data_IF_361989890878
#
_entry.id   IF_361989890878
#
_cell.length_a   1.000
_cell.length_b   1.000
_cell.length_c   1.000
_cell.angle_alpha   90.00
_cell.angle_beta   90.00
_cell.angle_gamma   90.00
#
_symmetry.space_group_name_H-M   'P 1'
#
loop_
_entity.id
_entity.type
_entity.pdbx_description
1 polymer ?
#
# COMPACT_ATOMS: atom_id res chain seq x y z
N UNK A 1 132.87 -8.64 -12.91
CA UNK A 1 131.33 -8.61 -12.80
C UNK A 1 131.54 -9.51 -11.73
N UNK A 2 131.25 -8.72 -10.21
CA UNK A 2 131.26 -8.95 -9.19
C UNK A 2 129.97 -10.05 -9.17
N UNK A 3 130.12 -11.15 -8.52
CA UNK A 3 129.02 -11.97 -8.19
C UNK A 3 127.90 -11.27 -7.17
N UNK A 4 126.41 -11.74 -7.70
CA UNK A 4 125.35 -10.60 -6.97
C UNK A 4 125.29 -10.39 -5.60
N UNK A 5 126.40 -10.90 -4.70
CA UNK A 5 126.62 -10.15 -2.98
C UNK A 5 126.85 -8.84 -3.09
N UNK A 6 126.33 -8.41 -1.81
CA UNK A 6 126.14 -7.28 -1.16
C UNK A 6 127.13 -7.44 -0.22
N UNK A 7 128.19 -5.76 0.28
CA UNK A 7 128.57 -5.43 1.40
C UNK A 7 128.33 -4.08 1.49
N UNK A 8 128.04 -3.92 2.78
CA UNK A 8 127.90 -2.72 3.53
C UNK A 8 129.17 -1.89 3.76
N UNK A 9 130.11 -0.84 3.68
CA UNK A 9 131.23 -0.29 4.23
C UNK A 9 131.06 0.29 5.91
N UNK A 10 131.88 -0.72 6.57
CA UNK A 10 131.38 -0.19 8.13
C UNK A 10 131.19 1.18 8.63
N UNK A 11 132.50 2.39 7.92
CA UNK A 11 132.18 3.56 8.60
C UNK A 11 132.66 4.48 6.94
N UNK A 12 131.74 4.76 6.21
CA UNK A 12 131.81 5.53 5.24
C UNK A 12 131.76 6.68 5.66
N UNK A 13 132.04 7.45 6.57
CA UNK A 13 132.39 8.72 7.18
C UNK A 13 133.88 8.70 8.05
N UNK A 14 134.52 7.59 7.54
CA UNK A 14 136.22 7.30 8.17
C UNK A 14 137.06 7.03 6.89
N UNK A 15 136.35 7.11 5.82
CA UNK A 15 136.72 7.29 4.12
C UNK A 15 137.27 8.27 3.81
N UNK A 16 138.98 8.58 3.53
CA UNK A 16 138.80 9.80 2.76
C UNK A 16 138.64 10.26 1.67
N UNK A 17 138.32 11.84 1.74
CA UNK A 17 137.75 11.84 0.52
C UNK A 17 138.58 11.75 -0.64
N UNK A 18 139.47 11.98 -0.52
CA UNK A 18 140.74 11.85 -1.71
C UNK A 18 140.00 10.23 -2.48
N UNK A 19 139.84 8.82 -2.17
CA UNK A 19 139.28 7.74 -2.11
C UNK A 19 138.05 7.70 -2.46
N UNK A 20 137.19 8.64 -2.52
CA UNK A 20 135.54 8.52 -2.89
C UNK A 20 135.62 9.19 -4.41
N UNK A 21 134.86 8.63 -5.49
CA UNK A 21 134.97 8.97 -6.88
C UNK A 21 133.72 10.20 -6.82
N UNK A 22 134.08 11.45 -7.72
CA UNK A 22 133.09 12.25 -7.44
C UNK A 22 131.64 11.94 -8.32
N UNK A 23 131.79 11.18 -9.01
CA UNK A 23 130.76 10.87 -10.46
C UNK A 23 130.15 9.96 -9.75
N UNK A 24 130.37 9.13 -8.66
CA UNK A 24 129.19 7.94 -8.06
C UNK A 24 128.69 7.99 -6.66
N UNK A 25 129.51 9.45 -6.50
CA UNK A 25 129.64 9.29 -4.80
C UNK A 25 130.06 8.37 -3.75
N UNK A 26 130.78 7.36 -4.06
CA UNK A 26 130.91 6.28 -3.23
C UNK A 26 132.79 5.61 -3.19
N UNK A 27 133.05 4.99 -2.28
CA UNK A 27 134.58 4.55 -2.54
C UNK A 27 135.07 4.08 -3.87
N UNK A 28 136.17 4.00 -4.32
CA UNK A 28 136.77 3.65 -5.60
C UNK A 28 136.62 2.80 -6.28
N UNK A 29 136.55 1.96 -7.29
CA UNK A 29 136.13 0.88 -7.36
C UNK A 29 137.11 0.56 -9.30
N UNK A 30 137.70 -0.14 -9.34
CA UNK A 30 138.57 -0.50 -10.40
C UNK A 30 139.49 1.33 -10.72
N UNK A 31 139.80 1.95 -9.78
CA UNK A 31 140.34 3.14 -9.84
C UNK A 31 140.99 3.10 -10.76
N UNK A 32 140.58 4.32 -11.70
CA UNK A 32 141.50 4.75 -13.32
C UNK A 32 141.95 6.26 -12.92
N UNK A 33 143.38 6.43 -12.96
CA UNK A 33 143.99 8.14 -12.80
C UNK A 33 143.62 8.62 -14.09
N UNK A 34 143.80 10.12 -14.19
CA UNK A 34 143.55 10.88 -15.39
C UNK A 34 144.74 11.18 -15.68
N UNK A 35 145.62 11.64 -17.00
CA UNK A 35 146.95 12.67 -16.99
C UNK A 35 147.04 13.69 -16.25
N UNK A 36 145.76 14.46 -15.58
CA UNK A 36 145.80 15.15 -14.80
C UNK A 36 145.39 14.90 -13.45
N UNK A 37 146.12 13.90 -13.10
CA UNK A 37 146.16 13.32 -11.71
C UNK A 37 144.68 13.05 -10.41
N UNK A 38 143.54 13.04 -11.50
CA UNK A 38 141.96 13.21 -11.06
C UNK A 38 141.94 11.30 -10.74
N UNK A 39 141.08 11.29 -9.61
CA UNK A 39 141.09 9.63 -9.79
C UNK A 39 139.56 8.73 -9.80
N UNK A 40 139.07 8.29 -10.28
CA UNK A 40 137.88 7.86 -10.48
C UNK A 40 137.67 6.07 -11.05
N UNK A 41 136.47 5.61 -10.61
CA UNK A 41 135.81 4.57 -10.53
C UNK A 41 136.17 3.87 -12.03
N UNK A 42 136.84 2.86 -12.63
CA UNK A 42 136.80 2.57 -14.26
C UNK A 42 135.65 2.81 -15.02
N UNK A 43 134.54 2.13 -14.06
CA UNK A 43 133.14 2.49 -15.10
C UNK A 43 132.53 3.93 -15.29
N UNK A 44 132.56 4.89 -14.40
CA UNK A 44 132.25 6.10 -14.28
C UNK A 44 132.70 6.63 -14.92
N UNK A 45 133.89 6.55 -15.10
CA UNK A 45 134.91 7.72 -16.11
C UNK A 45 134.70 7.21 -17.70
N UNK A 46 134.76 5.57 -17.75
CA UNK A 46 134.43 5.25 -19.42
C UNK A 46 133.23 5.79 -19.55
N UNK A 47 132.26 5.54 -18.65
CA UNK A 47 130.61 5.98 -19.44
C UNK A 47 130.49 7.45 -19.22
N UNK A 48 131.33 7.90 -18.61
CA UNK A 48 131.41 9.85 -19.01
C UNK A 48 132.09 10.17 -19.84
N UNK A 49 133.21 9.67 -20.42
CA UNK A 49 133.67 9.72 -21.54
C UNK A 49 132.70 9.32 -22.98
N UNK A 50 132.03 7.83 -22.48
CA UNK A 50 131.18 7.50 -23.64
C UNK A 50 130.43 8.33 -23.80
N UNK A 51 130.03 8.84 -23.13
CA UNK A 51 128.41 10.13 -23.21
C UNK A 51 129.01 11.21 -23.93
N UNK A 52 130.12 11.18 -24.54
CA UNK A 52 130.91 12.06 -25.42
C UNK A 52 131.45 13.47 -24.59
N UNK A 53 131.47 12.86 -23.36
CA UNK A 53 132.18 13.98 -22.87
C UNK A 53 133.35 13.80 -22.16
N UNK A 54 134.61 14.74 -23.55
CA UNK A 54 135.58 14.40 -23.78
C UNK A 54 136.85 15.04 -22.65
N UNK A 55 136.21 15.19 -21.45
CA UNK A 55 136.95 15.90 -20.41
C UNK A 55 137.12 15.26 -19.17
N UNK A 56 137.88 15.82 -18.48
CA UNK A 56 138.53 15.42 -16.91
C UNK A 56 136.85 15.88 -15.88
N UNK A 57 135.97 15.18 -15.63
CA UNK A 57 134.89 15.92 -14.95
C UNK A 57 135.00 16.86 -13.64
N UNK A 58 136.64 16.90 -12.94
CA UNK A 58 137.02 17.73 -12.34
C UNK A 58 137.40 19.20 -12.98
N UNK A 59 138.81 19.15 -13.32
CA UNK A 59 139.11 19.84 -14.10
C UNK A 59 138.97 20.41 -15.48
N UNK A 60 137.96 19.97 -16.20
CA UNK A 60 137.51 20.17 -17.37
C UNK A 60 138.61 20.17 -18.49
N UNK A 61 140.42 19.77 -18.16
CA UNK A 61 141.59 19.57 -19.20
C UNK A 61 140.98 18.01 -19.98
N UNK A 62 141.29 18.10 -21.33
CA UNK A 62 140.97 17.49 -22.54
C UNK A 62 141.21 15.39 -22.33
N UNK A 63 140.19 15.01 -22.22
CA UNK A 63 140.73 13.36 -21.79
C UNK A 63 139.82 12.38 -22.75
N UNK A 64 140.52 11.28 -23.10
CA UNK A 64 140.32 10.27 -23.95
C UNK A 64 140.83 8.68 -22.98
N UNK A 65 139.96 8.12 -23.66
CA UNK A 65 139.68 6.62 -23.23
C UNK A 65 140.64 5.77 -22.98
N UNK A 66 141.93 5.87 -23.93
CA UNK A 66 143.08 5.62 -24.22
C UNK A 66 143.93 6.28 -22.78
N UNK A 67 143.71 7.52 -22.25
CA UNK A 67 144.96 8.57 -21.72
C UNK A 67 144.68 7.41 -20.25
N UNK A 68 143.43 6.75 -19.90
CA UNK A 68 143.35 6.58 -18.56
C UNK A 68 144.41 5.63 -18.22
N UNK A 69 144.92 5.50 -16.84
CA UNK A 69 145.69 4.27 -16.19
C UNK A 69 145.20 3.85 -15.03
N UNK A 70 145.47 2.73 -14.92
CA UNK A 70 144.78 2.05 -13.55
C UNK A 70 146.03 2.95 -12.76
N UNK A 71 145.29 3.00 -11.39
CA UNK A 71 145.69 4.02 -10.13
C UNK A 71 146.85 3.02 -9.75
N UNK A 72 147.53 3.57 -8.50
CA UNK A 72 149.10 3.11 -7.96
C UNK A 72 148.43 2.37 -7.01
N UNK A 73 149.57 1.22 -7.00
CA UNK A 73 149.18 -0.02 -6.39
C UNK A 73 148.88 0.70 -4.52
N UNK A 74 149.43 1.64 -4.23
CA UNK A 74 149.28 2.04 -3.16
C UNK A 74 147.49 2.38 -2.56
N UNK A 75 147.16 3.14 -3.55
CA UNK A 75 145.82 3.87 -4.14
C UNK A 75 144.80 2.71 -3.65
N UNK A 76 145.12 1.43 -4.92
CA UNK A 76 144.28 0.02 -4.46
C UNK A 76 144.66 -0.83 -3.39
N UNK A 77 145.62 -1.01 -2.61
CA UNK A 77 146.01 -1.35 -1.76
C UNK A 77 144.81 -0.48 -0.17
N UNK A 78 145.34 0.57 -0.29
CA UNK A 78 144.31 1.18 0.54
C UNK A 78 142.57 0.89 0.66
N UNK A 79 142.41 1.18 -0.45
CA UNK A 79 140.89 0.93 -1.15
C UNK A 79 140.42 -0.49 -0.70
N UNK A 80 141.16 -1.53 -1.01
CA UNK A 80 141.69 -2.90 -0.53
C UNK A 80 141.05 -3.22 1.15
N UNK A 81 142.12 -2.21 1.83
CA UNK A 81 142.11 -2.08 3.43
C UNK A 81 141.00 -1.61 4.05
N UNK A 82 140.11 -1.12 3.64
CA UNK A 82 138.49 -0.44 3.98
C UNK A 82 137.77 -1.46 4.41
N UNK A 83 137.04 -1.28 5.68
CA UNK A 83 136.63 -2.59 6.44
C UNK A 83 134.97 -2.52 6.05
N UNK A 84 134.92 -3.79 5.13
CA UNK A 84 133.36 -3.98 5.27
C UNK A 84 132.28 -5.45 5.67
N UNK A 85 131.24 -5.20 5.96
CA UNK A 85 130.02 -6.23 6.62
C UNK A 85 129.96 -6.85 5.29
N UNK A 86 129.34 -7.95 5.35
CA UNK A 86 128.78 -8.94 4.57
C UNK A 86 127.24 -9.01 4.42
N UNK A 87 126.50 -8.69 3.50
CA UNK A 87 124.71 -8.86 4.04
C UNK A 87 124.42 -9.89 3.95
N UNK A 88 124.74 -10.81 3.46
CA UNK A 88 124.50 -12.28 3.12
C UNK A 88 124.37 -12.88 4.50
N UNK A 89 125.71 -12.83 5.35
CA UNK A 89 125.02 -13.40 6.94
C UNK A 89 126.04 -12.55 7.52
N UNK A 90 125.86 -11.50 7.75
CA UNK A 90 126.44 -10.17 8.77
C UNK A 90 127.65 -10.56 9.34
N UNK A 91 128.60 -10.97 8.71
CA UNK A 91 130.19 -10.77 8.91
C UNK A 91 130.55 -9.27 8.92
N UNK A 92 131.22 -8.61 9.98
CA UNK A 92 131.79 -7.60 9.94
C UNK A 92 133.29 -8.17 9.83
N UNK A 93 133.98 -6.83 9.71
CA UNK A 93 135.68 -6.75 9.60
C UNK A 93 136.12 -7.35 8.88
N UNK A 94 135.62 -7.24 7.79
CA UNK A 94 136.22 -8.36 6.46
C UNK A 94 137.13 -6.70 5.80
N UNK A 95 138.36 -6.81 5.80
CA UNK A 95 138.95 -6.18 4.11
C UNK A 95 138.04 -6.09 3.03
N UNK A 96 137.65 -4.84 2.51
CA UNK A 96 136.83 -5.55 1.09
C UNK A 96 137.93 -6.13 -0.33
N UNK A 97 138.95 -6.15 0.17
CA UNK A 97 139.98 -7.09 -0.98
C UNK A 97 139.73 -8.60 -0.75
N UNK A 98 138.93 -9.21 0.58
CA UNK A 98 138.97 -10.23 1.47
C UNK A 98 137.69 -10.79 0.87
N UNK A 99 136.54 -9.73 0.58
CA UNK A 99 135.10 -9.98 0.51
C UNK A 99 134.59 -11.33 -0.30
N UNK A 100 135.25 -10.98 -1.84
CA UNK A 100 134.90 -12.23 -2.71
C UNK A 100 135.77 -13.66 -2.00
N UNK A 101 136.42 -13.99 -1.66
CA UNK A 101 137.15 -14.93 -0.98
C UNK A 101 136.30 -15.57 0.26
N UNK A 102 135.26 -14.89 0.89
CA UNK A 102 135.12 -14.89 1.83
C UNK A 102 133.39 -15.07 1.85
N UNK A 103 132.74 -14.54 0.46
CA UNK A 103 131.41 -15.13 -0.13
C UNK A 103 131.89 -16.46 -0.88
N UNK A 104 133.05 -16.68 -1.27
CA UNK A 104 133.19 -18.13 -1.77
C UNK A 104 132.89 -18.79 -0.75
N UNK A 105 133.60 -18.95 0.03
CA UNK A 105 134.17 -20.10 0.57
C UNK A 105 134.04 -19.93 1.75
N UNK A 106 134.14 -18.87 2.74
CA UNK A 106 133.35 -19.06 4.18
C UNK A 106 132.12 -18.58 5.04
N UNK A 107 131.40 -17.65 4.30
CA UNK A 107 130.25 -17.08 4.20
C UNK A 107 129.37 -18.51 4.06
N UNK A 108 128.31 -18.68 5.59
CA UNK A 108 127.14 -19.49 5.36
C UNK A 108 126.49 -20.13 4.24
N UNK A 109 125.90 -20.93 4.31
CA UNK A 109 125.19 -21.44 3.36
C UNK A 109 124.33 -22.60 3.92
N UNK A 110 123.29 -22.84 3.38
CA UNK A 110 122.03 -24.24 3.78
C UNK A 110 121.96 -24.92 2.17
N UNK A 111 121.47 -26.24 2.18
CA UNK A 111 121.29 -26.92 0.98
C UNK A 111 120.08 -26.17 0.48
N UNK A 112 120.25 -26.61 -1.06
CA UNK A 112 118.85 -26.40 -1.91
C UNK A 112 117.81 -27.09 -1.42
N UNK A 113 117.78 -28.55 -0.86
CA UNK A 113 116.85 -28.93 -0.29
C UNK A 113 116.34 -28.80 1.21
N UNK A 114 117.13 -27.88 1.73
CA UNK A 114 116.59 -27.56 2.86
C UNK A 114 114.60 -27.31 2.76
N UNK A 115 113.93 -27.08 2.15
CA UNK A 115 112.32 -26.63 1.59
C UNK A 115 111.83 -28.08 1.77
N UNK A 116 112.68 -29.42 1.50
CA UNK A 116 112.23 -31.11 1.95
C UNK A 116 113.16 -31.39 3.23
N UNK A 117 113.41 -30.61 4.10
CA UNK A 117 113.91 -30.51 5.48
C UNK A 117 115.29 -31.24 5.36
N UNK A 118 115.97 -30.84 4.46
CA UNK A 118 117.82 -31.32 4.52
C UNK A 118 118.02 -30.88 6.37
N UNK A 119 118.61 -31.12 6.93
CA UNK A 119 119.42 -30.50 7.73
C UNK A 119 120.54 -29.94 8.33
N UNK A 120 121.53 -30.12 6.50
CA UNK A 120 122.41 -29.12 6.24
C UNK A 120 122.84 -27.82 6.50
N UNK A 121 123.52 -27.61 7.41
CA UNK A 121 124.12 -26.04 7.04
C UNK A 121 125.70 -25.98 7.12
N UNK A 122 126.43 -25.14 6.38
CA UNK A 122 127.84 -25.13 6.73
C UNK A 122 128.46 -24.32 5.83
N UNK A 123 129.69 -23.72 5.23
CA UNK A 123 130.28 -22.63 4.47
C UNK A 123 129.55 -22.96 3.03
N UNK A 124 129.67 -21.66 2.37
CA UNK A 124 129.61 -21.94 0.72
C UNK A 124 130.84 -23.10 -0.25
N UNK A 125 132.21 -22.68 0.45
CA UNK A 125 133.26 -24.02 0.28
C UNK A 125 132.82 -25.41 0.54
N UNK A 126 131.59 -25.55 1.28
CA UNK A 126 131.56 -27.34 1.66
C UNK A 126 130.46 -27.48 0.85
N UNK A 127 129.55 -26.44 0.49
CA UNK A 127 127.99 -26.16 -0.35
C UNK A 127 128.08 -27.69 -1.45
N UNK A 128 129.26 -27.53 -2.51
CA UNK A 128 129.21 -28.10 -3.64
C UNK A 128 129.36 -29.50 -2.87
N UNK A 129 130.30 -29.83 -2.25
CA UNK A 129 130.59 -31.31 -1.62
C UNK A 129 129.70 -31.75 -0.90
N UNK A 130 128.43 -31.04 -0.14
CA UNK A 130 127.04 -31.73 0.62
C UNK A 130 126.66 -31.99 -0.64
N UNK A 131 126.26 -31.18 -1.99
CA UNK A 131 125.02 -31.13 -3.20
C UNK A 131 125.41 -32.27 -3.45
N UNK A 132 126.62 -32.79 -4.20
CA UNK A 132 126.92 -34.00 -4.78
C UNK A 132 126.72 -35.35 -4.38
N UNK A 133 126.85 -35.00 -2.54
CA UNK A 133 126.19 -36.57 -1.93
C UNK A 133 125.00 -36.09 -1.14
N UNK A 134 123.77 -35.22 -1.40
CA UNK A 134 122.85 -34.97 -0.70
C UNK A 134 121.74 -35.94 -1.14
N UNK A 135 121.25 -36.84 -0.24
CA UNK A 135 120.43 -38.00 -0.50
C UNK A 135 119.11 -36.91 -0.32
N UNK A 136 119.14 -35.75 0.25
CA UNK A 136 117.68 -34.66 -0.14
C UNK A 136 117.41 -34.27 -1.45
N UNK A 137 118.63 -33.72 -2.02
CA UNK A 137 118.91 -33.08 -3.05
C UNK A 137 118.15 -34.10 -4.28
N UNK A 138 118.84 -35.62 -4.56
CA UNK A 138 118.17 -36.43 -5.21
C UNK A 138 116.31 -36.92 -5.31
N UNK A 139 116.45 -36.41 -3.62
CA UNK A 139 115.18 -37.06 -4.06
C UNK A 139 113.49 -35.72 -4.13
N UNK A 140 114.70 -34.83 -3.93
CA UNK A 140 113.59 -33.38 -4.12
C UNK A 140 113.01 -33.27 -5.58
N UNK A 141 113.03 -33.65 -6.61
CA UNK A 141 112.30 -34.15 -7.28
C UNK A 141 111.53 -34.75 -7.79
N UNK A 142 110.88 -35.53 -6.15
CA UNK A 142 110.02 -36.55 -6.55
C UNK A 142 108.95 -36.16 -5.51
N UNK A 143 109.64 -35.70 -4.33
CA UNK A 143 109.06 -34.89 -2.84
C UNK A 143 108.74 -34.06 -3.00
N UNK A 144 108.98 -32.83 -3.68
CA UNK A 144 108.43 -31.23 -3.94
C UNK A 144 107.00 -31.57 -4.73
N UNK A 145 107.02 -32.26 -5.83
CA UNK A 145 105.43 -32.23 -6.57
C UNK A 145 104.61 -33.20 -5.77
N UNK A 146 104.93 -34.04 -5.18
CA UNK A 146 103.97 -34.81 -4.21
C UNK A 146 103.65 -34.05 -2.72
N UNK A 147 104.43 -33.29 -2.41
CA UNK A 147 104.10 -32.00 -1.27
C UNK A 147 103.25 -30.89 -1.62
N UNK A 148 102.96 -30.82 -2.82
CA UNK A 148 102.44 -29.54 -3.52
C UNK A 148 100.85 -30.50 -3.70
N UNK A 149 100.77 -31.63 -4.42
CA UNK A 149 99.84 -31.86 -4.94
C UNK A 149 99.13 -32.13 -3.67
N UNK A 150 100.08 -32.94 -2.57
CA UNK A 150 99.18 -33.41 -1.14
C UNK A 150 98.62 -31.62 -0.36
N UNK A 151 99.08 -30.20 -0.96
CA UNK A 151 98.27 -29.47 -0.87
C UNK A 151 97.24 -29.47 -1.26
N UNK A 152 97.52 -29.27 -2.59
CA UNK A 152 96.60 -28.66 -3.83
C UNK A 152 94.97 -29.86 -3.44
N UNK A 153 95.26 -30.80 -2.90
CA UNK A 153 94.10 -32.15 -2.68
C UNK A 153 93.34 -31.81 -0.99
N UNK A 154 94.42 -31.00 0.03
CA UNK A 154 93.59 -30.79 1.18
C UNK A 154 92.83 -29.75 0.79
N UNK A 155 93.63 -28.83 0.18
CA UNK A 155 92.49 -27.53 -0.27
C UNK A 155 91.09 -27.65 -0.89
N UNK A 156 91.32 -28.75 -2.26
CA UNK A 156 90.02 -29.38 -2.45
C UNK A 156 88.94 -29.98 -1.57
N UNK A 157 89.57 -30.54 -0.91
CA UNK A 157 88.87 -31.18 0.48
C UNK A 157 88.11 -29.89 1.42
N UNK A 158 89.00 -29.80 1.64
CA UNK A 158 88.76 -28.45 2.63
C UNK A 158 87.29 -27.38 2.00
N UNK A 159 87.48 -27.27 0.39
CA UNK A 159 86.52 -26.44 -0.57
C UNK A 159 85.69 -27.14 -0.84
N UNK A 160 85.25 -28.40 -0.84
CA UNK A 160 84.18 -29.24 -1.75
C UNK A 160 83.38 -29.63 -0.18
N UNK A 161 84.28 -29.94 1.23
CA UNK A 161 83.57 -29.61 2.84
C UNK A 161 82.67 -28.44 2.97
N UNK A 162 83.15 -27.69 2.67
CA UNK A 162 82.56 -26.27 2.65
C UNK A 162 81.40 -26.17 2.06
N UNK A 163 81.56 -26.10 0.55
CA UNK A 163 80.27 -26.37 -0.51
C UNK A 163 79.46 -27.79 -0.11
N UNK A 164 79.38 -28.49 0.32
CA UNK A 164 78.71 -29.80 0.41
C UNK A 164 77.95 -29.39 2.33
N UNK A 165 78.45 -28.16 3.05
CA UNK A 165 77.70 -27.57 4.30
C UNK A 165 76.76 -26.99 3.93
N UNK A 166 76.98 -25.74 2.39
CA UNK A 166 76.51 -24.71 2.61
C UNK A 166 75.15 -25.33 1.67
N UNK A 167 75.41 -26.26 0.73
CA UNK A 167 74.37 -26.80 -0.04
C UNK A 167 73.28 -27.51 0.56
N UNK A 168 73.66 -28.39 2.07
CA UNK A 168 72.44 -29.28 2.96
C UNK A 168 71.92 -28.00 3.74
N UNK A 169 72.59 -26.86 4.27
CA UNK A 169 71.99 -25.52 4.69
C UNK A 169 70.59 -25.02 3.76
N UNK A 170 71.17 -24.85 2.48
CA UNK A 170 70.09 -24.25 1.47
C UNK A 170 69.35 -25.81 1.30
N UNK A 171 69.42 -26.69 1.46
CA UNK A 171 68.33 -27.86 0.94
C UNK A 171 67.65 -27.30 2.43
N UNK A 172 67.68 -27.49 3.83
CA UNK A 172 67.28 -27.43 4.83
C UNK A 172 66.45 -26.08 5.12
N UNK A 173 67.22 -24.56 4.70
CA UNK A 173 65.89 -23.48 4.30
C UNK A 173 64.96 -23.71 3.27
N UNK A 174 65.11 -24.23 2.32
CA UNK A 174 64.57 -24.76 1.23
C UNK A 174 62.76 -25.83 1.47
N UNK A 175 63.54 -26.90 2.11
CA UNK A 175 62.45 -27.69 3.42
C UNK A 175 61.24 -27.52 3.86
N UNK A 176 62.16 -26.32 4.82
CA UNK A 176 61.12 -25.33 5.79
C UNK A 176 60.48 -24.47 4.91
N UNK A 177 60.48 -24.40 3.84
CA UNK A 177 59.86 -23.22 2.90
C UNK A 177 58.48 -23.96 2.27
N UNK A 178 58.86 -25.10 2.02
CA UNK A 178 57.86 -26.01 1.02
C UNK A 178 56.97 -26.45 2.55
N UNK A 179 57.65 -26.34 3.75
CA UNK A 179 56.97 -26.90 5.18
C UNK A 179 55.70 -26.18 5.28
N UNK A 180 56.25 -24.31 5.13
CA UNK A 180 55.37 -23.25 5.28
C UNK A 180 54.20 -22.86 4.42
N UNK A 181 54.66 -22.98 2.87
CA UNK A 181 53.85 -23.23 1.61
C UNK A 181 52.66 -24.28 1.95
N UNK A 182 53.31 -25.78 2.44
CA UNK A 182 52.03 -26.53 2.69
C UNK A 182 50.96 -26.03 3.82
N UNK A 183 51.46 -25.63 4.76
CA UNK A 183 50.50 -24.86 5.99
C UNK A 183 49.51 -23.98 5.13
N UNK A 184 50.19 -23.07 4.52
CA UNK A 184 49.46 -21.61 4.27
C UNK A 184 48.16 -22.41 3.29
N UNK A 185 48.84 -23.68 2.36
CA UNK A 185 47.83 -24.11 1.34
C UNK A 185 46.31 -24.97 2.03
N UNK A 186 46.75 -25.35 3.21
CA UNK A 186 45.89 -25.90 3.72
C UNK A 186 45.21 -25.09 4.32
N UNK A 187 45.45 -23.85 5.26
CA UNK A 187 44.43 -22.57 5.76
C UNK A 187 43.59 -22.73 4.78
N UNK A 188 44.51 -22.23 3.07
CA UNK A 188 43.62 -21.64 2.22
C UNK A 188 42.25 -22.53 2.18
N UNK A 189 42.42 -24.06 2.10
CA UNK A 189 41.49 -24.50 1.92
C UNK A 189 40.53 -25.11 2.57
N UNK A 190 41.18 -24.92 4.24
CA UNK A 190 39.82 -25.14 5.11
C UNK A 190 39.45 -23.50 5.11
N UNK A 191 39.60 -22.68 4.83
CA UNK A 191 39.03 -21.30 4.76
C UNK A 191 38.02 -21.14 3.35
N UNK A 192 38.44 -21.57 2.80
CA UNK A 192 37.54 -21.56 1.29
C UNK A 192 36.27 -23.01 1.23
N UNK A 193 36.50 -23.73 1.83
CA UNK A 193 35.89 -24.61 2.25
C UNK A 193 34.29 -23.95 3.74
N UNK A 194 34.95 -23.54 4.49
CA UNK A 194 34.12 -22.86 5.75
C UNK A 194 33.33 -21.52 4.58
N UNK A 195 33.80 -20.72 3.54
CA UNK A 195 33.18 -20.02 3.13
C UNK A 195 31.99 -20.39 2.31
N UNK A 196 32.51 -21.74 1.24
CA UNK A 196 31.55 -22.12 0.75
C UNK A 196 30.33 -23.25 1.41
N UNK A 197 30.59 -23.28 2.99
CA UNK A 197 29.62 -23.76 3.48
C UNK A 197 28.62 -22.63 4.31
N UNK A 198 29.32 -21.43 4.27
CA UNK A 198 28.88 -19.77 4.84
C UNK A 198 27.56 -19.68 3.87
N UNK A 199 28.19 -19.62 2.11
CA UNK A 199 27.19 -19.30 1.28
C UNK A 199 26.11 -20.46 0.72
N UNK A 200 26.38 -21.46 1.36
CA UNK A 200 25.73 -22.23 1.06
C UNK A 200 24.50 -22.20 2.40
N UNK A 201 24.60 -22.42 3.45
CA UNK A 201 23.82 -21.79 4.41
C UNK A 201 23.00 -20.83 4.22
N UNK A 202 23.22 -19.47 3.38
CA UNK A 202 22.80 -18.24 3.16
C UNK A 202 22.34 -18.27 2.29
N UNK A 203 22.19 -19.12 1.27
CA UNK A 203 21.60 -19.71 -0.06
C UNK A 203 20.24 -20.33 0.35
N UNK A 204 20.05 -21.37 1.17
CA UNK A 204 19.38 -21.92 2.25
C UNK A 204 18.42 -21.12 2.79
N UNK A 205 18.75 -20.17 3.48
CA UNK A 205 17.90 -19.21 4.59
C UNK A 205 17.21 -18.58 3.75
N UNK A 206 18.07 -17.56 2.20
CA UNK A 206 17.07 -16.97 1.19
C UNK A 206 16.39 -17.96 0.58
N UNK A 207 16.03 -19.37 0.26
CA UNK A 207 15.13 -20.08 -0.34
C UNK A 207 14.31 -20.51 0.56
N UNK A 208 14.07 -20.94 1.77
CA UNK A 208 13.09 -20.57 2.66
C UNK A 208 12.44 -19.44 3.07
N UNK A 209 13.17 -17.74 2.59
CA UNK A 209 12.08 -16.78 2.86
C UNK A 209 11.73 -16.80 1.99
N UNK A 210 11.99 -17.14 0.37
CA UNK A 210 10.83 -17.14 -0.68
C UNK A 210 10.14 -18.04 -0.90
N UNK A 211 10.40 -19.44 -0.17
CA UNK A 211 9.11 -19.91 -0.27
C UNK A 211 8.08 -19.61 0.69
N UNK A 212 8.52 -18.58 2.21
CA UNK A 212 7.60 -18.27 2.52
C UNK A 212 6.89 -16.85 2.37
N UNK A 213 7.58 -16.81 1.55
CA UNK A 213 6.85 -15.44 0.79
C UNK A 213 5.84 -16.01 -0.20
N UNK A 214 6.03 -16.71 -0.84
CA UNK A 214 5.14 -17.76 -1.93
C UNK A 214 3.80 -17.73 -1.31
N UNK A 215 4.03 -18.55 0.21
CA UNK A 215 3.20 -19.15 0.80
C UNK A 215 2.08 -18.27 1.03
N UNK A 216 2.72 -16.62 1.55
CA UNK A 216 2.28 -15.59 1.89
C UNK A 216 0.95 -14.98 0.70
N UNK A 217 1.73 -14.72 -0.85
CA UNK A 217 1.28 -14.36 -1.41
C UNK A 217 0.20 -15.18 -2.19
N UNK A 218 0.09 -17.00 -2.04
CA UNK A 218 -0.69 -17.47 -2.40
C UNK A 218 -1.79 -17.12 -1.57
N UNK A 219 -1.94 -17.20 -0.42
CA UNK A 219 -2.57 -17.09 0.88
C UNK A 219 -3.53 -15.87 0.93
N UNK A 220 -2.55 -14.41 0.12
CA UNK A 220 -3.11 -13.17 -0.33
C UNK A 220 -4.22 -13.31 -1.61
N UNK A 221 -3.50 -13.88 -2.74
CA UNK A 221 -4.00 -14.12 -3.85
C UNK A 221 -6.13 -14.63 -3.42
N UNK A 222 -5.95 -15.69 -2.67
CA UNK A 222 -7.04 -16.30 -2.48
C UNK A 222 -8.22 -15.69 -1.80
N UNK A 223 -7.42 -14.65 -0.92
CA UNK A 223 -8.14 -13.93 0.51
C UNK A 223 -8.78 -12.71 -0.23
N UNK A 224 -7.98 -12.18 -1.51
CA UNK A 224 -8.49 -11.25 -2.90
C UNK A 224 -9.45 -11.63 -3.58
N UNK A 225 -9.35 -12.87 -3.79
CA UNK A 225 -10.47 -13.72 -4.88
C UNK A 225 -11.91 -13.64 -3.62
N UNK A 226 -11.84 -14.48 -2.40
CA UNK A 226 -13.11 -14.52 -1.84
C UNK A 226 -13.26 -12.99 -1.96
N UNK A 227 -13.09 -11.97 -1.16
CA UNK A 227 -13.62 -10.50 -1.07
C UNK A 227 -13.76 -9.79 -2.73
N UNK A 228 -13.84 -10.38 -3.82
CA UNK A 228 -13.65 -9.99 -4.64
C UNK A 228 -15.18 -10.56 -5.05
N UNK A 229 -15.47 -12.09 -4.62
CA UNK A 229 -16.88 -12.95 -4.56
C UNK A 229 -17.46 -12.23 -4.06
N UNK A 230 -17.13 -11.77 -2.79
CA UNK A 230 -18.26 -10.74 -2.12
C UNK A 230 -18.68 -9.69 -2.06
N UNK A 231 -17.76 -8.91 -2.83
CA UNK A 231 -17.76 -7.40 -3.80
C UNK A 231 -18.79 -7.80 -4.74
N UNK A 232 -19.22 -9.13 -5.51
CA UNK A 232 -19.96 -9.31 -6.60
C UNK A 232 -21.41 -9.81 -5.94
N UNK A 233 -21.38 -10.72 -5.15
CA UNK A 233 -22.58 -10.60 -4.30
C UNK A 233 -23.25 -9.71 -3.54
N UNK A 234 -22.37 -8.77 -3.04
CA UNK A 234 -23.31 -7.15 -2.69
C UNK A 234 -23.84 -6.36 -3.45
N UNK A 235 -22.93 -6.56 -4.87
CA UNK A 235 -23.06 -5.51 -5.63
C UNK A 235 -24.56 -6.15 -6.50
N UNK A 236 -25.22 -7.84 -6.64
CA UNK A 236 -26.22 -8.47 -6.54
C UNK A 236 -27.73 -8.33 -5.50
N UNK A 237 -26.82 -7.71 -4.70
CA UNK A 237 -27.59 -7.57 -2.94
C UNK A 237 -28.08 -6.23 -3.56
N UNK A 238 -27.22 -5.22 -3.82
CA UNK A 238 -27.74 -3.92 -4.02
C UNK A 238 -28.82 -3.82 -5.30
N UNK A 239 -28.37 -4.46 -6.20
CA UNK A 239 -29.23 -4.87 -7.60
C UNK A 239 -30.89 -5.35 -7.29
N UNK A 240 -31.04 -6.41 -6.22
CA UNK A 240 -32.43 -6.49 -5.62
C UNK A 240 -32.92 -5.30 -4.90
N UNK A 241 -32.65 -4.92 -4.08
CA UNK A 241 -32.89 -3.62 -2.99
C UNK A 241 -33.26 -2.36 -4.03
N UNK A 242 -32.62 -2.32 -5.03
CA UNK A 242 -33.10 -0.95 -5.70
C UNK A 242 -34.36 -1.52 -6.67
N UNK A 243 -34.30 -2.54 -7.34
CA UNK A 243 -35.37 -3.25 -7.44
C UNK A 243 -36.73 -3.45 -6.53
N UNK A 244 -36.50 -3.03 -5.61
CA UNK A 244 -37.56 -3.05 -4.03
C UNK A 244 -38.22 -2.30 -4.42
N UNK A 245 -36.67 -1.05 -4.03
CA UNK A 245 -37.42 0.52 -3.68
C UNK A 245 -37.86 0.77 -4.95
N UNK A 246 -37.80 0.60 -6.28
CA UNK A 246 -38.66 1.20 -6.79
C UNK A 246 -39.84 0.41 -7.55
N UNK A 247 -40.39 -0.78 -6.91
CA UNK A 247 -41.18 -1.43 -6.64
C UNK A 247 -42.44 -0.72 -5.42
N UNK A 248 -41.52 -0.33 -4.53
CA UNK A 248 -42.33 0.52 -3.40
C UNK A 248 -42.52 1.94 -3.76
N UNK A 249 -41.59 2.70 -4.48
CA UNK A 249 -42.27 4.10 -5.10
C UNK A 249 -43.23 3.73 -6.03
N UNK A 250 -43.49 3.29 -7.26
CA UNK A 250 -44.62 2.75 -7.81
C UNK A 250 -45.78 2.31 -7.34
N UNK A 251 -45.71 1.75 -6.01
CA UNK A 251 -46.74 1.94 -5.01
C UNK A 251 -47.05 2.61 -4.17
N UNK A 252 -46.01 3.51 -3.85
CA UNK A 252 -46.74 5.06 -3.28
C UNK A 252 -47.07 6.09 -4.07
N UNK A 253 -46.82 6.29 -5.21
CA UNK A 253 -47.29 6.87 -6.56
C UNK A 253 -48.48 6.51 -6.34
N UNK A 254 -49.11 5.51 -7.23
CA UNK A 254 -50.37 5.16 -6.97
C UNK A 254 -51.25 5.16 -5.63
N UNK A 255 -50.66 4.90 -4.78
CA UNK A 255 -51.05 5.74 -3.59
C UNK A 255 -51.61 7.25 -3.19
N UNK A 256 -50.79 7.31 -3.76
CA UNK A 256 -50.48 9.15 -3.39
C UNK A 256 -51.56 9.85 -4.49
N UNK A 257 -51.85 8.99 -5.73
CA UNK A 257 -52.83 9.07 -6.75
C UNK A 257 -54.38 8.68 -6.54
N UNK A 258 -54.30 7.97 -5.37
CA UNK A 258 -55.87 7.18 -5.00
C UNK A 258 -56.14 8.83 -4.13
N UNK A 259 -55.23 8.89 -3.08
CA UNK A 259 -55.95 10.02 -2.06
C UNK A 259 -55.68 11.30 -2.56
N UNK A 260 -54.96 11.89 -3.97
CA UNK A 260 -55.51 13.14 -4.58
C UNK A 260 -57.42 12.71 -4.92
N UNK A 261 -57.33 11.64 -5.70
CA UNK A 261 -58.80 11.55 -6.36
C UNK A 261 -59.76 11.52 -4.97
N UNK A 262 -59.62 10.42 -3.70
CA UNK A 262 -60.21 10.44 -2.35
C UNK A 262 -60.73 12.04 -2.11
N UNK A 263 -59.54 12.77 -1.83
CA UNK A 263 -59.61 14.00 -1.43
C UNK A 263 -60.45 15.28 -2.58
N UNK A 264 -60.45 15.13 -3.90
CA UNK A 264 -60.91 15.83 -4.56
C UNK A 264 -62.53 15.19 -4.76
N UNK A 265 -63.14 13.83 -4.41
CA UNK A 265 -64.26 14.06 -4.20
C UNK A 265 -64.59 14.27 -2.74
N UNK A 266 -64.15 14.08 -1.94
CA UNK A 266 -64.61 14.49 -0.93
C UNK A 266 -64.92 16.05 -1.03
N UNK A 267 -63.83 17.15 -1.68
CA UNK A 267 -63.97 18.13 -1.68
C UNK A 267 -65.56 18.65 -2.93
N UNK A 268 -65.65 17.66 -3.27
CA UNK A 268 -66.69 17.82 -4.42
C UNK A 268 -68.34 17.29 -3.35
N UNK A 269 -68.01 16.50 -2.66
CA UNK A 269 -68.96 15.76 -1.55
C UNK A 269 -69.68 17.33 -0.85
N UNK A 270 -68.53 17.79 -0.17
CA UNK A 270 -68.38 19.00 0.91
C UNK A 270 -69.38 19.82 -0.18
N UNK A 271 -68.74 19.86 -1.65
CA UNK A 271 -69.52 21.20 -1.90
C UNK A 271 -71.24 20.86 -2.12
N UNK A 272 -71.36 19.34 -2.80
CA UNK A 272 -73.04 19.24 -2.63
C UNK A 272 -73.69 19.38 -1.03
N UNK A 273 -72.79 19.04 -0.53
CA UNK A 273 -73.48 19.00 1.13
C UNK A 273 -73.69 20.86 1.25
N UNK A 274 -73.11 20.93 0.94
CA UNK A 274 -73.33 23.02 1.00
C UNK A 274 -74.44 23.29 0.31
N UNK A 275 -74.41 22.83 -1.21
CA UNK A 275 -75.43 23.26 -1.78
C UNK A 275 -76.87 22.46 -1.21
N UNK A 276 -76.70 21.07 -0.85
CA UNK A 276 -78.16 20.90 0.06
C UNK A 276 -78.74 21.11 1.17
N UNK A 277 -77.60 21.63 1.87
CA UNK A 277 -77.83 22.57 3.14
C UNK A 277 -78.30 24.17 2.83
N UNK A 278 -78.33 24.56 1.98
CA UNK A 278 -78.93 26.06 1.39
C UNK A 278 -80.41 25.54 1.30
N UNK A 279 -80.09 24.66 -0.12
CA UNK A 279 -81.65 23.80 -0.31
C UNK A 279 -83.08 23.11 0.97
N UNK A 280 -82.40 23.07 1.67
CA UNK A 280 -82.94 22.62 3.11
C UNK A 280 -83.40 23.33 3.92
N UNK A 281 -82.37 24.44 4.13
CA UNK A 281 -82.55 26.10 4.34
C UNK A 281 -83.71 27.13 3.44
N UNK A 282 -84.14 26.83 2.48
CA UNK A 282 -84.90 27.39 1.83
C UNK A 282 -86.26 26.62 1.74
N UNK A 283 -86.21 25.04 1.72
CA UNK A 283 -87.45 24.58 2.03
C UNK A 283 -88.09 24.21 3.36
N UNK A 284 -87.42 24.73 4.46
CA UNK A 284 -87.77 25.20 5.94
C UNK A 284 -88.32 26.18 6.06
N UNK A 285 -87.49 27.69 5.72
CA UNK A 285 -88.33 29.07 5.41
C UNK A 285 -89.70 28.63 4.79
N UNK A 286 -89.58 28.07 3.41
CA UNK A 286 -90.86 27.67 2.97
C UNK A 286 -92.13 26.84 3.48
N UNK A 287 -91.74 26.20 4.47
CA UNK A 287 -92.66 25.11 5.43
C UNK A 287 -92.78 25.91 6.40
N UNK A 288 -92.06 26.74 6.93
CA UNK A 288 -92.37 28.27 8.10
C UNK A 288 -93.61 28.91 7.47
N UNK A 289 -93.82 29.64 6.05
CA UNK A 289 -94.65 30.41 5.73
C UNK A 289 -96.21 29.73 5.50
N UNK A 290 -95.80 28.06 4.77
CA UNK A 290 -96.85 27.82 4.62
C UNK A 290 -97.55 27.34 6.23
N UNK A 291 -97.20 27.07 7.21
CA UNK A 291 -97.77 26.74 8.20
C UNK A 291 -98.28 28.10 9.02
N UNK A 292 -97.45 29.19 8.85
CA UNK A 292 -98.27 30.35 9.59
C UNK A 292 -99.87 30.44 8.60
N UNK A 293 -99.62 30.34 7.15
CA UNK A 293 -100.51 30.65 6.09
C UNK A 293 -101.69 29.99 6.95
N UNK A 294 -101.37 28.71 7.03
CA UNK A 294 -102.32 26.98 7.62
C UNK A 294 -102.59 27.69 9.26
N UNK A 295 -102.10 28.36 9.87
CA UNK A 295 -102.56 29.26 11.11
C UNK A 295 -103.70 29.84 11.14
N UNK A 296 -103.27 30.52 9.93
CA UNK A 296 -103.99 32.26 9.81
C UNK A 296 -105.42 31.77 8.95
N UNK A 297 -105.20 30.77 8.20
CA UNK A 297 -106.28 29.82 7.78
C UNK A 297 -107.59 29.42 8.83
N UNK A 298 -106.91 28.61 9.27
CA UNK A 298 -107.61 27.62 10.65
C UNK A 298 -108.07 28.75 11.52
N UNK A 299 -107.72 30.51 11.58
CA UNK A 299 -108.05 31.19 12.40
C UNK A 299 -108.91 31.90 12.12
N UNK A 300 -109.04 31.38 10.69
CA UNK A 300 -110.42 32.44 9.64
C UNK A 300 -111.72 31.65 9.80
N UNK A 301 -111.15 30.21 10.21
CA UNK A 301 -112.21 28.97 9.74
C UNK A 301 -113.12 28.64 10.93
N UNK A 302 -112.32 29.14 12.40
CA UNK A 302 -112.56 29.19 13.28
C UNK A 302 -113.69 29.95 13.49
N UNK A 303 -113.39 31.76 13.10
CA UNK A 303 -114.40 32.90 13.33
C UNK A 303 -115.78 32.59 12.44
N UNK A 304 -115.13 31.70 11.10
CA UNK A 304 -116.69 31.25 10.23
C UNK A 304 -117.29 30.15 11.34
N UNK A 305 -116.76 28.83 11.91
CA UNK A 305 -117.37 28.23 12.80
C UNK A 305 -118.50 29.17 13.95
N UNK A 306 -117.71 29.84 14.82
CA UNK A 306 -118.60 31.07 15.56
C UNK A 306 -119.71 31.77 14.97
N UNK A 307 -119.96 32.29 13.70
CA UNK A 307 -121.02 32.82 13.11
C UNK A 307 -121.72 31.82 12.41
N UNK A 308 -121.46 30.34 11.86
CA UNK A 308 -122.33 29.59 12.10
C UNK A 308 -123.10 29.07 13.27
N UNK A 309 -122.48 29.04 14.10
CA UNK A 309 -123.24 28.39 15.70
C UNK A 309 -124.18 29.67 16.23
N UNK A 310 -123.69 30.70 15.84
CA UNK A 310 -124.78 31.98 16.45
C UNK A 310 -126.33 31.64 15.51
N UNK A 311 -125.68 32.04 14.04
CA UNK A 311 -126.88 31.72 13.04
C UNK A 311 -127.86 30.19 13.84
N UNK A 312 -126.83 29.25 13.87
CA UNK A 312 -127.71 28.23 14.45
C UNK A 312 -128.50 28.14 15.83
N UNK A 313 -128.14 29.12 16.74
CA UNK A 313 -128.81 29.58 17.80
C UNK A 313 -129.86 30.38 17.49
N UNK A 314 -130.06 31.61 16.70
CA UNK A 314 -131.06 32.18 16.30
C UNK A 314 -132.30 31.68 15.33
N UNK A 315 -131.66 30.87 14.44
CA UNK A 315 -133.26 29.51 14.24
C UNK A 315 -133.49 28.87 15.08
N UNK A 316 -132.82 28.60 16.56
CA UNK A 316 -133.43 27.80 17.18
C UNK A 316 -134.42 28.44 18.34
N UNK A 317 -134.54 30.28 18.28
CA UNK A 317 -135.34 30.93 18.86
C UNK A 317 -136.22 30.91 18.53
N UNK A 318 -136.22 31.49 17.08
CA UNK A 318 -137.81 31.59 16.24
C UNK A 318 -138.42 30.15 16.09
N UNK A 319 -137.68 28.98 16.10
CA UNK A 319 -138.43 27.73 16.07
C UNK A 319 -139.58 27.51 17.23
N UNK A 320 -139.02 27.96 18.62
CA UNK A 320 -140.00 27.55 19.45
C UNK A 320 -140.85 28.72 19.67
N UNK A 321 -140.68 29.93 19.36
CA UNK A 321 -141.98 31.82 19.68
C UNK A 321 -143.11 30.53 18.27
N UNK A 322 -142.84 30.36 17.35
CA UNK A 322 -143.86 29.74 15.78
C UNK A 322 -144.44 28.29 16.68
N UNK A 323 -143.49 27.66 17.61
CA UNK A 323 -144.49 26.53 18.15
C UNK A 323 -145.48 27.29 19.33
N UNK A 324 -145.15 28.07 20.17
CA UNK A 324 -146.11 28.69 21.57
C UNK A 324 -147.28 29.72 20.81
N UNK A 325 -147.02 29.99 19.95
CA UNK A 325 -147.47 30.53 19.05
C UNK A 325 -149.25 30.03 18.20
N UNK A 326 -148.66 28.58 17.66
CA UNK A 326 -149.82 27.96 17.35
C UNK A 326 -150.28 27.12 18.18
N UNK A 327 -149.65 26.90 19.49
CA UNK A 327 -151.00 26.19 20.60
C UNK A 327 -151.29 27.21 21.65
N UNK A 328 -151.35 28.12 21.18
CA UNK A 328 -152.46 29.53 22.22
C UNK A 328 -153.70 29.16 20.81
N UNK A 329 -153.32 29.71 19.15
CA UNK A 329 -154.78 29.45 18.25
C UNK A 329 -155.44 28.07 18.45
N UNK A 330 -154.72 26.73 18.61
CA UNK A 330 -155.11 25.62 18.42
C UNK A 330 -156.30 25.48 19.66
N UNK A 331 -155.78 26.18 20.79
CA UNK A 331 -156.81 26.07 22.11
C UNK A 331 -158.18 27.34 22.05
N UNK A 332 -158.06 27.93 21.39
CA UNK A 332 -158.77 28.75 21.24
C UNK A 332 -160.07 28.66 20.04
N UNK A 333 -159.69 27.83 19.34
CA UNK A 333 -160.33 27.10 18.53
C UNK A 333 -161.01 25.83 19.08
N UNK A 334 -160.91 25.31 19.24
CA UNK A 334 -161.46 23.80 20.53
C UNK A 334 -162.34 24.84 21.48
N UNK A 335 -162.42 25.69 22.48
CA UNK A 335 -163.31 26.73 23.04
C UNK A 335 -164.50 26.64 22.56
N UNK A 336 -164.10 27.36 21.05
CA UNK A 336 -165.41 27.63 20.35
C UNK A 336 -166.37 26.39 19.38
N UNK A 337 -165.58 25.51 19.08
CA UNK A 337 -166.17 23.84 18.68
C UNK A 337 -167.10 23.22 19.64
N UNK A 338 -166.57 23.58 21.01
CA UNK A 338 -167.82 22.96 21.99
C UNK A 338 -168.27 23.83 22.27
N UNK A 339 -168.74 24.87 22.10
CA UNK A 339 -169.65 25.74 22.17
C UNK A 339 -170.98 25.55 20.97
N UNK A 340 -170.07 25.84 19.70
CA UNK A 340 -171.50 25.05 18.54
C UNK A 340 -172.35 23.87 18.99
N UNK A 341 -171.06 23.06 19.65
CA UNK A 341 -172.45 21.75 19.94
C UNK A 341 -173.09 21.55 21.14
N UNK A 342 -173.38 22.60 21.85
CA UNK A 342 -174.42 22.54 22.77
C UNK A 342 -175.37 23.18 22.09
N UNK A 343 -175.59 24.67 21.23
CA UNK A 343 -176.29 25.13 20.61
C UNK A 343 -177.15 24.28 19.85
N UNK A 344 -176.42 23.24 18.51
CA UNK A 344 -177.13 22.00 17.92
C UNK A 344 -177.76 20.85 18.30
N UNK A 345 -177.52 20.38 20.12
CA UNK A 345 -178.23 19.99 20.83
C UNK A 345 -179.85 20.61 21.27
N UNK A 346 -179.80 21.91 21.35
CA UNK A 346 -180.97 22.25 22.02
C UNK A 346 -181.53 22.70 20.88
N UNK A 347 -181.49 23.11 19.15
CA UNK A 347 -181.76 23.44 18.05
C UNK A 347 -182.77 21.95 17.96
N UNK A 348 -182.18 20.56 18.25
CA UNK A 348 -182.26 19.09 18.16
C UNK A 348 -183.47 18.98 18.73
N UNK A 349 -183.78 19.52 19.82
CA UNK A 349 -184.72 19.77 20.88
C UNK A 349 -185.89 20.53 20.62
N UNK A 350 -186.24 21.44 19.78
CA UNK A 350 -187.27 22.19 18.94
C UNK A 350 -187.89 21.78 18.62
N UNK A 351 -186.70 21.41 17.50
CA UNK A 351 -187.30 20.73 16.29
C UNK A 351 -187.94 19.44 16.28
N UNK A 352 -187.49 18.37 17.83
CA UNK A 352 -188.51 16.91 18.22
C UNK A 352 -189.99 17.55 18.54
N UNK A 353 -190.19 19.09 19.65
CA UNK A 353 -191.34 19.34 19.71
C UNK A 353 -192.40 19.64 18.35
N UNK A 354 -191.68 20.79 17.58
CA UNK A 354 -192.24 20.74 16.49
C UNK A 354 -192.82 19.76 15.92
N UNK A 355 -191.85 18.74 15.26
CA UNK A 355 -192.54 17.49 14.63
C UNK A 355 -193.76 16.47 15.78
N UNK A 356 -193.81 16.70 16.86
CA UNK A 356 -194.99 16.14 17.70
C UNK A 356 -196.26 17.23 17.52
N UNK A 357 -196.25 18.63 16.99
CA UNK A 357 -197.17 19.28 16.97
C UNK A 357 -197.86 18.69 15.35
N UNK A 358 -196.81 18.86 14.64
CA UNK A 358 -197.31 18.45 13.11
C UNK A 358 -197.89 17.03 12.81
N UNK A 359 -197.49 16.03 13.60
CA UNK A 359 -198.00 14.36 13.17
C UNK A 359 -199.55 15.19 14.41
N UNK A 360 -199.54 15.88 15.14
CA UNK A 360 -201.57 16.48 16.05
C UNK A 360 -202.03 16.86 14.81
N UNK A 361 -201.35 18.02 13.91
CA UNK A 361 -201.86 18.75 12.48
C UNK A 361 -202.51 17.92 11.61
N UNK A 362 -201.74 16.81 11.38
CA UNK A 362 -201.44 15.68 10.32
C UNK A 362 -202.81 14.51 10.55
N UNK A 363 -202.88 14.31 11.76
CA UNK A 363 -204.19 13.38 11.69
C UNK A 363 -205.65 14.03 11.57
N UNK A 364 -205.73 15.68 12.08
CA UNK A 364 -206.80 16.65 12.14
C UNK A 364 -207.03 17.03 10.11
N UNK A 365 -205.74 16.93 9.36
CA UNK A 365 -205.82 17.56 8.12
C UNK A 365 -206.75 16.00 7.47
N UNK A 366 -206.59 14.52 7.76
CA UNK A 366 -207.55 13.67 7.67
C UNK A 366 -208.47 13.52 7.37
N UNK A 367 -209.27 13.99 8.44
CA UNK A 367 -210.53 14.22 9.09
C UNK A 367 -211.43 15.47 8.20
N UNK A 368 -210.31 16.12 7.10
CA UNK A 368 -210.74 17.20 6.55
C UNK A 368 -210.98 16.65 5.01
N UNK A 369 -209.78 15.66 4.62
CA UNK A 369 -209.53 15.32 3.11
C UNK A 369 -210.37 14.60 2.74
N UNK A 370 -211.01 13.21 3.71
CA UNK A 370 -212.34 12.74 3.19
C UNK A 370 -213.56 13.44 2.88
N UNK A 371 -214.02 14.75 3.67
CA UNK A 371 -215.43 15.14 3.62
C UNK A 371 -215.24 16.01 2.44
N UNK A 372 -213.69 16.37 1.52
CA UNK A 372 -213.84 17.31 0.14
C UNK A 372 -213.29 16.94 -0.96
N UNK A 373 -213.29 15.28 -1.17
CA UNK A 373 -212.49 14.65 -2.48
C UNK A 373 -213.47 13.48 -2.95
N UNK A 374 -214.24 13.29 -3.73
CA UNK A 374 -214.95 14.69 -4.36
C UNK A 374 -217.22 14.20 -4.97
N UNK A 375 -217.43 15.56 -4.56
CA UNK A 375 -218.71 15.67 -5.09
C UNK A 375 -218.10 16.26 -6.86
N UNK A 376 -216.74 16.73 -6.81
CA UNK A 376 -215.90 16.93 -8.27
C UNK A 376 -216.17 16.63 -9.22
N UNK A 377 -217.06 15.67 -9.42
CA UNK A 377 -216.84 15.21 -10.72
C UNK A 377 -218.10 14.61 -11.66
N UNK A 378 -219.30 15.09 -10.86
CA UNK A 378 -220.43 15.61 -11.35
C UNK A 378 -220.62 16.44 -12.78
N UNK A 379 -219.80 16.76 -13.10
CA UNK A 379 -219.44 17.07 -14.72
C UNK A 379 -217.89 16.55 -15.30
N UNK A 380 -217.97 16.47 -16.48
CA UNK A 380 -219.13 16.13 -17.53
C UNK A 380 -218.72 15.03 -18.30
N UNK A 381 -219.94 13.88 -18.38
CA UNK A 381 -220.72 13.99 -19.39
C UNK A 381 -220.10 14.12 -20.94
N UNK A 382 -220.05 12.81 -21.57
CA UNK A 382 -221.40 12.38 -22.62
C UNK A 382 -220.34 11.30 -23.69
N UNK A 383 -221.69 10.92 -24.26
CA UNK A 383 -221.92 9.90 -25.53
C UNK A 383 -221.58 8.25 -24.40
N UNK A 384 -222.77 7.47 -24.27
CA UNK A 384 -222.85 5.97 -25.30
C UNK A 384 -221.78 4.69 -24.26
N UNK A 385 -222.54 4.11 -23.57
CA UNK A 385 -224.05 2.89 -24.22
C UNK A 385 -223.67 1.37 -24.69
N UNK A 386 -223.78 0.56 -24.25
CA UNK A 386 -223.25 -1.00 -24.64
C UNK A 386 -222.44 -1.62 -24.72
N UNK A 387 -221.88 -2.92 -24.19
CA UNK A 387 -222.27 -3.96 -24.23
C UNK A 387 -222.18 -4.63 -23.27
N UNK A 388 -222.05 -5.56 -22.69
CA UNK A 388 -222.20 -6.64 -21.72
C UNK A 388 -221.16 -7.72 -21.57
N UNK A 389 -220.72 -7.98 -20.66
CA UNK A 389 -219.83 -9.62 -20.31
C UNK A 389 -218.38 -9.48 -20.49
N UNK A 390 -217.77 -10.12 -19.37
CA UNK A 390 -216.36 -10.81 -18.92
C UNK A 390 -215.12 -10.29 -18.71
N UNK A 391 -214.50 -10.49 -17.96
CA UNK A 391 -212.73 -10.57 -17.16
C UNK A 391 -211.57 -9.85 -17.52
N UNK A 392 -210.73 -9.48 -16.68
CA UNK A 392 -209.15 -9.74 -17.34
C UNK A 392 -208.52 -8.36 -16.84
N UNK A 393 -207.36 -8.61 -15.91
CA UNK A 393 -205.61 -8.03 -15.91
C UNK A 393 -204.77 -6.94 -16.64
N UNK A 394 -203.56 -6.57 -15.88
CA UNK A 394 -202.43 -5.76 -16.33
C UNK A 394 -201.87 -4.13 -16.43
N UNK A 395 -201.01 -3.87 -15.89
CA UNK A 395 -199.19 -3.20 -15.89
C UNK A 395 -199.13 -1.72 -16.84
N UNK A 396 -198.17 -1.12 -16.25
CA UNK A 396 -196.93 0.26 -16.79
C UNK A 396 -197.53 1.39 -17.08
N UNK A 397 -196.36 2.62 -17.06
CA UNK A 397 -195.02 2.82 -16.68
C UNK A 397 -194.63 4.20 -16.89
N UNK A 398 -193.44 4.79 -16.51
CA UNK A 398 -192.62 5.58 -16.83
C UNK A 398 -193.26 7.39 -16.11
N UNK A 399 -192.13 8.01 -16.60
CA UNK A 399 -191.09 8.74 -16.28
C UNK A 399 -190.76 10.37 -15.81
N UNK A 400 -189.36 11.06 -15.90
CA UNK A 400 -188.20 11.13 -16.33
C UNK A 400 -187.28 12.28 -16.05
N UNK A 401 -186.47 12.76 -16.04
CA UNK A 401 -185.26 13.60 -16.02
C UNK A 401 -185.43 14.84 -15.29
N UNK A 402 -184.82 15.15 -14.06
CA UNK A 402 -182.75 15.47 -14.15
C UNK A 402 -182.92 15.26 -12.68
N UNK A 403 -183.03 15.04 -11.45
CA UNK A 403 -182.12 14.29 -10.20
C UNK A 403 -182.67 15.18 -9.19
#
# INVERSE_FOLDING_TARGET
MSNGFQYEYMNEASIDSELICMICTKPLEDPQCTPCDHIFCKSCITEWIQRNNMSCPTCRRLLRIHELIQASRTVRNILGKIHVKCMTCGKIDLERSDFEQHVAIACPATCLAADIMCPWAGTRGQLDNHLTNCSYQNLRPILVPLMAERQQLKEQVSQRTAALNQSKEETMQLKNVIEQHKIRTEDSRRHFKEREMQDKTQMDQYLNKCRKLEEQWKREQNQNEQRHNEVDHLKDQKKELLAQVDKYKKKFQVLTEQLTREKTQNDANQNQICSLKEKIKQQTTAAEHYRNDTIQLNDQLKKQRAKTSEYVTEVKMIKEQMKDQHRIEIQQLRDKEMHYKADIAEYQKEIKQLKQQMEHEQIRLNEIHEENKDENNHMQRTVQVQNEQSMGETDSDSGEYRQ
#
